data_IF_389544048452
#
_entry.id   IF_389544048452
#
_cell.length_a   1.000
_cell.length_b   1.000
_cell.length_c   1.000
_cell.angle_alpha   90.00
_cell.angle_beta   90.00
_cell.angle_gamma   90.00
#
_symmetry.space_group_name_H-M   'P 1'
#
loop_
_entity.id
_entity.type
_entity.pdbx_description
1 polymer ?
#
# COMPACT_ATOMS: atom_id res chain seq x y z
N UNK A 1 26.49 9.17 -4.60
CA UNK A 1 26.76 8.54 -2.99
C UNK A 1 25.43 9.20 -1.98
N UNK A 2 24.82 10.55 -3.00
CA UNK A 2 23.68 10.84 -2.07
C UNK A 2 22.46 10.08 -2.39
N UNK A 3 22.18 10.42 -3.42
CA UNK A 3 20.75 9.59 -4.20
C UNK A 3 20.39 8.53 -3.16
N UNK A 4 21.08 7.40 -3.03
CA UNK A 4 21.10 6.07 -2.81
C UNK A 4 20.91 5.96 -0.50
N UNK A 5 21.62 6.80 -0.41
CA UNK A 5 21.25 7.39 1.08
C UNK A 5 19.77 8.43 1.60
N UNK A 6 19.76 9.32 0.69
CA UNK A 6 18.03 9.73 0.56
C UNK A 6 16.76 8.65 0.24
N UNK A 7 17.02 8.11 -0.94
CA UNK A 7 16.67 7.04 -1.50
C UNK A 7 16.30 5.59 0.18
N UNK A 8 17.26 5.21 0.52
CA UNK A 8 17.37 4.64 1.72
C UNK A 8 16.52 4.92 3.05
N UNK A 9 16.74 6.44 3.07
CA UNK A 9 15.95 6.86 4.37
C UNK A 9 14.43 7.15 4.43
N UNK A 10 14.38 7.69 2.42
CA UNK A 10 12.77 7.49 2.13
C UNK A 10 12.10 5.68 2.65
N UNK A 11 12.49 5.27 1.83
CA UNK A 11 11.85 3.78 2.11
C UNK A 11 11.68 3.18 3.46
N UNK A 12 13.04 3.54 4.15
CA UNK A 12 12.82 2.92 5.85
C UNK A 12 11.85 3.79 6.48
N UNK A 13 11.57 5.17 6.23
CA UNK A 13 10.13 6.05 6.74
C UNK A 13 9.14 5.38 6.88
N UNK A 14 9.21 4.78 5.08
CA UNK A 14 7.82 4.69 4.23
C UNK A 14 7.15 3.29 5.24
N UNK A 15 8.08 2.62 5.28
CA UNK A 15 8.13 1.06 5.99
C UNK A 15 7.69 1.05 7.85
N UNK A 16 8.55 2.10 8.07
CA UNK A 16 8.36 1.94 9.68
C UNK A 16 6.94 3.19 10.15
N UNK A 17 7.13 3.93 9.05
CA UNK A 17 5.47 4.52 9.54
C UNK A 17 4.63 4.02 8.93
N UNK A 18 4.68 3.15 8.21
CA UNK A 18 3.29 2.20 7.56
C UNK A 18 3.25 0.47 8.98
N UNK A 19 4.41 0.63 9.25
CA UNK A 19 4.20 -0.41 10.34
C UNK A 19 3.57 -0.06 11.65
N UNK A 20 4.00 1.60 11.71
CA UNK A 20 3.66 2.19 12.91
C UNK A 20 1.87 2.49 12.69
N UNK A 21 1.26 2.72 11.82
CA UNK A 21 0.46 2.96 10.75
C UNK A 21 -0.78 1.77 11.64
N UNK A 22 0.00 0.70 10.73
CA UNK A 22 -1.03 -0.85 10.81
C UNK A 22 -1.01 -0.71 12.61
N UNK A 23 0.08 -0.67 13.23
CA UNK A 23 -0.03 -1.26 14.91
C UNK A 23 -1.17 -0.18 15.47
N UNK A 24 -1.45 0.98 14.97
CA UNK A 24 -2.44 1.83 15.26
C UNK A 24 -3.99 1.25 15.17
N UNK A 25 -3.88 0.57 14.20
CA UNK A 25 -5.03 -0.08 13.04
C UNK A 25 -5.23 -1.36 14.10
N UNK A 26 -4.47 -2.04 14.60
CA UNK A 26 -4.90 -2.91 15.06
C UNK A 26 -5.34 -2.80 16.38
N UNK A 27 -4.92 -1.72 16.90
CA UNK A 27 -5.06 -1.15 18.79
C UNK A 27 -6.37 -0.58 18.25
N UNK A 28 -7.14 0.01 17.33
CA UNK A 28 -8.03 0.83 17.37
C UNK A 28 -8.97 -0.36 16.85
N UNK A 29 -9.05 -1.37 16.26
CA UNK A 29 -9.54 -2.28 16.04
C UNK A 29 -10.31 -3.26 17.19
N UNK A 30 -9.03 -3.47 18.21
CA UNK A 30 -9.37 -4.32 19.50
C UNK A 30 -10.01 -3.58 20.32
N UNK A 31 -9.61 -1.99 20.46
CA UNK A 31 -10.53 -1.16 21.26
C UNK A 31 -12.19 -1.04 20.91
N UNK A 32 -12.35 -1.41 19.48
CA UNK A 32 -13.55 -1.20 19.00
C UNK A 32 -14.63 -2.29 18.70
N UNK A 33 -14.01 -3.36 19.22
CA UNK A 33 -14.22 -5.11 19.09
C UNK A 33 -15.79 -5.05 19.90
N UNK A 34 -16.50 -5.38 18.93
CA UNK A 34 -18.02 -5.82 19.57
C UNK A 34 -18.83 -4.55 19.02
N UNK A 35 -18.29 -3.39 19.01
CA UNK A 35 -19.21 -2.16 18.54
C UNK A 35 -19.99 -2.30 17.47
N UNK A 36 -19.32 -2.76 16.25
CA UNK A 36 -19.18 -2.80 14.86
C UNK A 36 -19.14 -3.44 14.30
N UNK A 37 -20.03 -5.07 13.99
CA UNK A 37 -20.52 -6.12 13.89
C UNK A 37 -20.19 -6.90 12.38
N UNK A 38 -20.09 -5.85 11.41
CA UNK A 38 -19.45 -5.54 10.31
C UNK A 38 -18.36 -5.23 10.50
N UNK A 39 -17.37 -5.20 11.17
CA UNK A 39 -15.99 -4.31 11.16
C UNK A 39 -15.84 -2.91 11.51
N UNK A 40 -14.78 -2.30 11.32
CA UNK A 40 -14.79 -1.16 11.33
C UNK A 40 -14.72 -0.83 12.75
N UNK A 41 -13.50 0.10 13.03
CA UNK A 41 -12.84 0.79 13.89
C UNK A 41 -13.24 2.26 14.30
N UNK A 42 -13.14 3.16 15.35
CA UNK A 42 -12.70 4.21 15.74
C UNK A 42 -11.59 4.26 15.95
N UNK A 43 -10.44 5.30 15.41
CA UNK A 43 -9.40 5.36 15.65
C UNK A 43 -8.36 6.58 15.26
N UNK A 44 -7.72 6.35 15.18
CA UNK A 44 -5.92 7.90 14.88
C UNK A 44 -5.20 6.98 13.73
N UNK A 45 -5.28 5.72 13.34
CA UNK A 45 -4.13 5.03 12.33
C UNK A 45 -4.01 5.68 11.17
N UNK A 46 -5.07 7.07 10.82
CA UNK A 46 -4.83 7.74 9.90
C UNK A 46 -3.61 8.62 9.75
N UNK A 47 -3.18 8.92 11.16
CA UNK A 47 -2.66 9.70 11.02
C UNK A 47 -1.03 9.43 10.58
N UNK A 48 -1.07 8.18 10.21
CA UNK A 48 0.33 7.60 9.66
C UNK A 48 0.50 7.95 8.71
N UNK A 49 -0.54 8.05 7.70
CA UNK A 49 -0.62 8.31 6.08
C UNK A 49 -0.61 9.61 5.77
N UNK A 50 -1.32 10.21 7.13
CA UNK A 50 -1.39 11.86 6.87
C UNK A 50 0.26 12.51 7.20
N UNK A 51 0.68 12.07 7.87
CA UNK A 51 1.79 12.38 8.48
C UNK A 51 2.60 12.58 6.98
N UNK A 52 2.17 11.27 6.67
CA UNK A 52 3.73 10.81 5.45
C UNK A 52 3.60 12.03 4.19
N UNK A 53 1.81 12.19 4.00
CA UNK A 53 1.59 13.03 2.98
C UNK A 53 2.08 14.61 3.40
N UNK A 54 2.37 15.08 4.93
CA UNK A 54 2.88 15.91 4.91
C UNK A 54 3.99 16.18 4.80
N UNK A 55 4.81 15.53 5.29
CA UNK A 55 6.15 14.83 5.37
C UNK A 55 7.00 15.18 3.51
N UNK A 56 6.42 13.97 3.37
CA UNK A 56 6.83 13.29 2.29
C UNK A 56 6.09 13.30 0.53
N UNK A 57 5.21 13.68 0.49
CA UNK A 57 4.02 14.30 -0.33
C UNK A 57 3.01 13.18 -0.84
N UNK A 58 2.63 12.99 -1.76
CA UNK A 58 1.46 12.29 -2.11
C UNK A 58 2.24 10.44 -2.67
N UNK A 59 3.56 10.32 -3.53
CA UNK A 59 3.60 8.96 -3.67
C UNK A 59 3.80 8.47 -2.42
N UNK A 60 4.92 8.89 -1.79
CA UNK A 60 5.11 8.29 -0.21
C UNK A 60 4.00 7.87 0.80
N UNK A 61 3.31 8.54 0.75
CA UNK A 61 2.01 8.56 1.56
C UNK A 61 0.72 7.63 0.62
N UNK A 62 0.62 7.59 -0.63
CA UNK A 62 0.15 6.35 -1.46
C UNK A 62 0.39 5.04 -0.75
N UNK A 63 1.86 5.17 -1.27
CA UNK A 63 2.63 3.28 -0.37
C UNK A 63 2.51 3.14 1.20
N UNK A 64 2.88 4.48 2.29
CA UNK A 64 2.59 4.19 3.49
C UNK A 64 0.63 3.27 3.72
N UNK A 65 0.27 4.49 3.00
CA UNK A 65 -1.37 3.49 3.23
C UNK A 65 -1.64 2.45 2.34
N UNK A 66 -1.27 2.02 0.97
CA UNK A 66 -1.32 0.73 0.73
C UNK A 66 -0.35 -0.38 1.44
N UNK A 67 0.59 0.15 2.13
CA UNK A 67 1.23 -1.15 3.19
C UNK A 67 0.39 -1.53 4.05
N UNK A 68 0.18 -0.22 4.52
CA UNK A 68 -0.97 -0.52 5.95
C UNK A 68 -2.27 -1.76 5.30
N UNK A 69 -2.94 -1.73 4.41
CA UNK A 69 -4.06 -2.30 3.62
C UNK A 69 -3.46 -3.96 3.16
N UNK A 70 -1.76 -3.67 2.79
CA UNK A 70 -1.84 -5.27 2.84
C UNK A 70 -1.26 -6.00 4.03
N UNK A 71 -1.19 -4.95 5.28
CA UNK A 71 -0.96 -5.35 6.53
C UNK A 71 -2.39 -5.96 6.69
N UNK A 72 -3.21 -5.53 7.08
CA UNK A 72 -4.57 -5.70 7.22
C UNK A 72 -5.27 -6.94 6.45
N UNK A 73 -4.89 -6.96 5.17
CA UNK A 73 -5.24 -8.33 4.48
C UNK A 73 -4.49 -9.49 5.50
N UNK A 74 -3.19 -9.62 5.38
CA UNK A 74 -2.73 -10.36 5.97
C UNK A 74 -3.18 -10.82 7.75
N UNK A 75 -3.91 -9.99 8.30
CA UNK A 75 -3.79 -10.25 9.74
C UNK A 75 -5.66 -10.38 10.19
N UNK A 76 -6.29 -9.81 9.05
CA UNK A 76 -7.81 -9.67 9.69
C UNK A 76 -8.71 -9.43 8.58
N UNK A 77 -8.60 -9.65 7.48
CA UNK A 77 -9.32 -9.73 6.33
C UNK A 77 -10.06 -11.00 6.25
N UNK A 78 -11.55 -10.68 6.27
CA UNK A 78 -12.90 -11.29 5.68
C UNK A 78 -13.35 -11.16 4.17
N UNK A 79 -13.31 -11.53 3.69
CA UNK A 79 -13.03 -11.64 1.86
C UNK A 79 -14.61 -12.06 1.25
N UNK A 80 -14.95 -11.57 1.17
CA UNK A 80 -16.22 -11.86 0.54
C UNK A 80 -16.52 -12.03 -1.49
N UNK A 81 -15.88 -10.93 -1.82
CA UNK A 81 -15.63 -10.58 -3.06
C UNK A 81 -14.07 -9.70 -3.69
N UNK A 82 -13.72 -10.12 -4.95
CA UNK A 82 -12.41 -9.32 -5.05
C UNK A 82 -12.49 -7.67 -5.09
N UNK A 83 -13.50 -7.26 -5.47
CA UNK A 83 -14.12 -5.81 -5.21
C UNK A 83 -13.93 -5.29 -4.29
N UNK A 84 -14.74 -6.19 -3.13
CA UNK A 84 -14.76 -6.02 -1.70
C UNK A 84 -13.38 -5.75 -0.97
N UNK A 85 -12.46 -6.92 -1.40
CA UNK A 85 -11.21 -6.71 -0.89
C UNK A 85 -10.23 -5.66 -1.42
N UNK A 86 -10.34 -4.48 -2.49
CA UNK A 86 -9.76 -3.30 -2.54
C UNK A 86 -10.47 -2.66 -1.73
N UNK A 87 -12.02 -2.02 -1.86
CA UNK A 87 -12.62 -1.12 -1.10
C UNK A 87 -12.89 -1.24 0.60
N UNK A 88 -12.59 -2.37 1.03
CA UNK A 88 -12.12 -2.29 2.47
C UNK A 88 -10.67 -2.36 2.91
N UNK A 89 -10.10 -3.17 2.30
CA UNK A 89 -8.46 -3.33 2.57
C UNK A 89 -7.24 -2.03 1.72
N UNK A 90 -7.69 -2.64 0.50
CA UNK A 90 -6.55 -1.63 -0.24
C UNK A 90 -6.55 -0.22 -0.31
N UNK A 91 -8.08 0.20 -0.81
CA UNK A 91 -8.19 1.32 -1.03
C UNK A 91 -8.47 2.60 0.03
N UNK A 92 -8.73 2.31 1.25
CA UNK A 92 -9.40 2.69 2.35
C UNK A 92 -8.13 3.86 3.23
N UNK A 93 -6.96 3.01 2.56
CA UNK A 93 -5.86 3.71 3.20
C UNK A 93 -5.00 4.44 2.45
N UNK A 94 -5.05 3.54 1.29
CA UNK A 94 -4.11 4.50 -0.16
C UNK A 94 -4.80 5.65 -0.01
N UNK A 95 -6.63 5.63 -0.14
CA UNK A 95 -6.56 7.01 -1.02
C UNK A 95 -6.39 8.38 0.30
N UNK A 96 -6.46 7.73 1.66
CA UNK A 96 -5.76 8.90 2.80
C UNK A 96 -4.91 9.35 2.20
N UNK A 97 -3.99 8.68 1.36
CA UNK A 97 -2.55 9.19 0.66
C UNK A 97 -2.78 10.32 0.19
N UNK A 98 -3.63 10.20 -0.58
CA UNK A 98 -3.79 11.39 -1.42
C UNK A 98 -3.99 13.12 -0.95
N UNK A 99 -4.29 12.78 0.02
CA UNK A 99 -4.09 14.11 0.73
C UNK A 99 -2.59 14.87 0.78
N UNK A 100 -1.43 14.02 0.15
CA UNK A 100 0.22 14.36 -0.34
C UNK A 100 -0.21 15.13 -1.56
N UNK A 101 -1.54 15.48 -2.64
CA UNK A 101 -1.11 16.23 -3.10
C UNK A 101 -1.26 18.24 -2.29
N UNK A 102 -1.43 17.86 -1.20
CA UNK A 102 -1.51 19.33 -0.58
C UNK A 102 -0.55 19.74 -0.19
N UNK A 103 0.54 18.54 0.01
CA UNK A 103 2.01 18.82 0.32
C UNK A 103 2.47 20.42 -0.13
N UNK A 104 2.80 20.56 -1.12
CA UNK A 104 3.35 22.02 -2.36
C UNK A 104 2.62 23.15 -0.95
N UNK A 105 1.07 22.87 -0.92
CA UNK A 105 0.55 24.32 0.14
C UNK A 105 0.45 24.64 1.14
N UNK A 106 0.91 22.82 1.89
CA UNK A 106 1.30 23.42 3.05
C UNK A 106 3.13 23.82 3.12
N UNK A 107 3.54 23.22 2.32
CA UNK A 107 4.89 23.87 2.35
C UNK A 107 5.03 25.12 2.41
N UNK A 108 4.54 26.20 1.62
CA UNK A 108 4.58 27.30 1.23
C UNK A 108 3.73 28.34 2.40
N UNK A 109 3.07 27.87 3.41
CA UNK A 109 2.41 28.69 4.01
C UNK A 109 3.20 29.10 4.94
N UNK A 110 2.96 30.28 5.66
CA UNK A 110 3.97 31.32 5.71
C UNK A 110 4.07 31.34 7.45
N UNK A 111 2.67 31.16 7.93
CA UNK A 111 1.75 30.92 9.75
C UNK A 111 1.73 29.52 10.00
N UNK A 112 1.78 29.57 11.31
CA UNK A 112 1.39 28.65 11.94
C UNK A 112 -0.44 27.90 11.96
N UNK A 113 -0.73 29.40 11.64
CA UNK A 113 -2.85 29.02 11.12
C UNK A 113 -2.89 28.06 10.25
N UNK A 114 -2.21 28.41 8.89
CA UNK A 114 -2.50 28.21 7.50
C UNK A 114 -1.65 26.63 7.27
N UNK A 115 -1.14 26.43 8.67
CA UNK A 115 -0.17 24.68 8.65
C UNK A 115 -1.87 24.03 9.39
N UNK A 116 -2.05 24.46 10.36
CA UNK A 116 -3.02 23.64 11.42
C UNK A 116 -4.29 24.02 9.70
N UNK A 117 -4.49 24.58 9.32
CA UNK A 117 -5.75 24.81 8.07
C UNK A 117 -5.61 23.39 7.39
N UNK A 118 -4.30 23.67 6.74
CA UNK A 118 -4.04 22.22 5.58
C UNK A 118 -4.07 20.56 6.54
N UNK A 119 -3.82 20.80 7.65
CA UNK A 119 -3.96 19.36 8.26
C UNK A 119 -4.97 19.16 8.88
N UNK A 120 -6.09 20.26 9.02
CA UNK A 120 -7.79 19.67 8.75
C UNK A 120 -8.47 19.71 7.98
N UNK A 121 -8.10 20.37 6.59
CA UNK A 121 -8.21 19.57 5.22
C UNK A 121 -7.86 18.58 5.07
N UNK A 122 -6.64 18.16 5.14
CA UNK A 122 -5.99 16.71 5.44
C UNK A 122 -6.69 15.93 5.73
N UNK A 123 -6.73 15.80 6.77
CA UNK A 123 -8.14 14.90 7.79
C UNK A 123 -9.27 14.80 7.38
N UNK A 124 -9.79 16.21 7.53
CA UNK A 124 -10.94 15.23 6.14
C UNK A 124 -11.28 14.49 4.92
N UNK A 125 -10.73 15.75 4.06
CA UNK A 125 -10.43 14.71 2.71
C UNK A 125 -10.21 13.70 2.85
N UNK A 126 -9.05 13.06 3.54
CA UNK A 126 -8.59 11.90 3.70
C UNK A 126 -9.41 10.88 4.18
N UNK A 127 -9.79 11.29 5.51
CA UNK A 127 -11.23 10.41 5.80
C UNK A 127 -12.68 10.35 4.91
N UNK A 128 -13.43 11.43 4.02
CA UNK A 128 -14.53 11.18 3.21
C UNK A 128 -13.50 10.56 2.04
N UNK A 129 -12.45 10.19 1.89
CA UNK A 129 -11.87 8.99 0.91
C UNK A 129 -11.97 8.23 1.22
N UNK A 130 -11.68 7.89 2.84
CA UNK A 130 -11.88 6.55 3.24
C UNK A 130 -13.08 6.11 3.08
N UNK A 131 -14.28 7.13 3.42
CA UNK A 131 -15.64 6.86 3.42
C UNK A 131 -15.89 6.24 2.19
N UNK A 132 -15.65 7.05 1.44
CA UNK A 132 -16.24 6.85 -0.31
C UNK A 132 -15.86 5.42 0.00
N UNK A 133 -14.73 4.51 0.09
CA UNK A 133 -14.54 3.59 0.11
C UNK A 133 -15.16 2.24 0.76
N UNK A 134 -15.36 2.48 1.99
CA UNK A 134 -16.41 1.63 2.82
C UNK A 134 -17.74 1.87 2.30
N UNK A 135 -17.91 2.81 2.15
CA UNK A 135 -19.94 2.92 1.86
C UNK A 135 -19.48 2.47 0.53
N UNK A 136 -18.93 2.38 -0.67
CA UNK A 136 -19.28 1.84 -2.27
C UNK A 136 -18.98 0.06 -1.39
N UNK A 137 -18.44 -0.04 -0.90
CA UNK A 137 -18.51 -1.45 -0.12
C UNK A 137 -19.17 -1.88 0.42
N UNK A 138 -19.77 -1.20 0.99
CA UNK A 138 -21.41 -1.19 2.21
C UNK A 138 -22.40 -1.28 1.44
N UNK A 139 -22.88 -0.45 0.13
CA UNK A 139 -23.84 -0.68 -0.77
C UNK A 139 -23.78 -1.99 -1.60
N UNK A 140 -22.22 -2.26 -2.25
CA UNK A 140 -22.59 -3.43 -2.72
C UNK A 140 -22.11 -4.80 -2.56
N UNK A 141 -22.15 -5.36 -0.95
CA UNK A 141 -21.68 -6.32 -0.70
C UNK A 141 -21.91 -6.27 1.29
N UNK A 142 -22.56 -5.72 1.50
CA UNK A 142 -22.84 -5.22 2.53
C UNK A 142 -24.50 -5.21 3.26
N UNK A 143 -25.47 -4.52 1.88
CA UNK A 143 -26.24 -4.11 1.50
C UNK A 143 -27.07 -5.18 2.24
N UNK A 144 -27.35 -6.32 2.47
CA UNK A 144 -28.60 -6.99 2.96
C UNK A 144 -28.81 -6.94 4.39
N UNK A 145 -30.27 -6.21 4.29
CA UNK A 145 -30.98 -5.85 6.03
C UNK A 145 -30.71 -7.37 7.08
N UNK A 146 -30.01 -8.11 6.77
CA UNK A 146 -30.16 -9.28 7.91
C UNK A 146 -28.99 -9.25 8.70
N UNK A 147 -28.01 -8.35 8.19
CA UNK A 147 -26.45 -8.18 8.37
C UNK A 147 -26.67 -6.66 9.12
N UNK A 148 -27.57 -5.92 9.25
CA UNK A 148 -28.31 -4.69 9.55
C UNK A 148 -27.61 -4.77 11.12
N UNK A 149 -26.70 -3.62 11.66
CA UNK A 149 -26.61 -3.66 12.82
C UNK A 149 -27.73 -2.72 13.86
N UNK A 150 -27.24 -2.16 15.15
CA UNK A 150 -28.21 -1.36 15.95
C UNK A 150 -29.85 -1.73 15.58
N UNK A 151 -30.37 -2.90 15.56
CA UNK A 151 -31.89 -2.98 15.06
C UNK A 151 -31.93 -1.79 13.91
N UNK A 152 -31.40 -1.20 12.74
CA UNK A 152 -31.53 -1.10 11.69
C UNK A 152 -32.31 -1.23 10.45
N UNK A 153 -32.73 -2.56 11.01
CA UNK A 153 -33.66 -3.62 9.63
C UNK A 153 -34.53 -3.38 8.62
N UNK A 154 -35.28 -2.02 9.12
CA UNK A 154 -36.36 -1.61 8.30
C UNK A 154 -35.60 0.35 7.69
N UNK A 155 -34.28 0.36 7.76
CA UNK A 155 -33.79 1.51 7.04
C UNK A 155 -33.61 1.57 5.54
N UNK A 156 -33.40 2.69 5.23
CA UNK A 156 -33.24 2.86 3.65
C UNK A 156 -31.54 2.09 3.98
N UNK A 157 -31.33 0.92 2.84
CA UNK A 157 -29.74 0.83 2.53
C UNK A 157 -29.05 1.38 2.36
N UNK A 158 -29.70 2.60 1.55
CA UNK A 158 -27.95 3.66 0.96
C UNK A 158 -27.81 4.03 2.46
N UNK A 159 -28.96 4.71 3.04
CA UNK A 159 -28.60 5.77 4.47
C UNK A 159 -28.17 4.59 5.59
N UNK A 160 -28.07 3.24 5.62
CA UNK A 160 -27.87 2.40 6.48
C UNK A 160 -26.15 2.41 6.42
N UNK A 161 -25.65 2.02 4.83
CA UNK A 161 -24.55 1.71 4.73
C UNK A 161 -23.69 2.98 4.99
N UNK A 162 -24.44 4.24 4.80
CA UNK A 162 -24.03 5.52 4.57
C UNK A 162 -23.78 5.79 6.11
N UNK A 163 -24.62 5.95 7.14
CA UNK A 163 -24.86 6.07 8.64
C UNK A 163 -23.56 5.29 9.37
N UNK A 164 -23.53 3.58 9.32
CA UNK A 164 -22.73 2.46 9.34
C UNK A 164 -20.81 2.90 9.50
N UNK A 165 -21.27 3.64 8.28
CA UNK A 165 -19.32 4.14 7.73
C UNK A 165 -19.31 5.40 8.23
N UNK A 166 -20.14 6.36 8.44
CA UNK A 166 -20.28 7.50 9.27
C UNK A 166 -19.85 7.20 10.92
N UNK A 167 -20.47 6.07 11.63
CA UNK A 167 -19.96 6.18 13.05
C UNK A 167 -18.67 5.66 13.35
N UNK A 168 -17.97 4.99 12.47
CA UNK A 168 -16.47 4.68 12.99
C UNK A 168 -15.78 5.89 12.25
N UNK A 169 -16.05 6.31 10.93
CA UNK A 169 -15.06 7.34 10.45
C UNK A 169 -14.97 8.70 10.69
N UNK A 170 -16.32 8.99 11.46
CA UNK A 170 -16.49 10.49 11.62
C UNK A 170 -15.58 10.53 12.67
N UNK A 171 -16.09 9.74 14.19
CA UNK A 171 -15.19 9.94 15.27
C UNK A 171 -13.74 9.98 14.54
N UNK A 172 -13.24 8.95 13.94
CA UNK A 172 -11.74 8.52 13.81
C UNK A 172 -11.57 9.90 13.13
N UNK A 173 -11.86 10.61 12.44
CA UNK A 173 -11.57 12.13 11.74
C UNK A 173 -11.32 13.26 12.85
N UNK A 174 -12.27 12.91 13.88
CA UNK A 174 -12.26 14.33 14.79
C UNK A 174 -11.03 13.75 16.21
N UNK A 175 -10.80 12.03 16.31
CA UNK A 175 -9.38 11.94 16.91
C UNK A 175 -8.10 12.25 16.04
N UNK A 176 -8.17 11.72 15.03
CA UNK A 176 -7.11 12.24 14.21
C UNK A 176 -6.74 13.76 14.13
N UNK A 177 -7.51 14.47 14.08
CA UNK A 177 -7.36 15.74 13.42
C UNK A 177 -6.66 16.56 14.46
N UNK A 178 -7.30 16.62 16.13
CA UNK A 178 -6.24 17.41 16.68
C UNK A 178 -5.08 16.09 17.01
N UNK A 179 -5.03 14.99 17.48
CA UNK A 179 -3.20 14.52 17.42
C UNK A 179 -2.50 15.13 16.12
N UNK A 180 -2.71 15.11 15.11
CA UNK A 180 -1.96 15.58 13.99
C UNK A 180 -1.62 17.35 14.33
N UNK A 181 -2.58 17.88 14.73
CA UNK A 181 -2.32 18.87 15.13
C UNK A 181 -1.32 19.24 16.16
N UNK A 182 -1.69 18.53 17.24
CA UNK A 182 -0.28 18.30 18.54
C UNK A 182 0.63 17.82 17.85
N UNK A 183 0.77 17.20 16.68
CA UNK A 183 2.35 16.79 16.60
C UNK A 183 2.82 17.38 15.82
N UNK A 184 2.04 18.06 14.86
CA UNK A 184 3.05 19.33 14.22
C UNK A 184 3.10 20.73 15.26
N UNK A 185 2.23 20.99 16.38
CA UNK A 185 2.51 22.29 16.82
C UNK A 185 3.61 21.93 18.08
N UNK A 186 3.91 20.52 18.54
CA UNK A 186 5.11 19.79 19.23
C UNK A 186 6.20 19.95 18.79
N UNK A 187 6.15 19.32 17.36
CA UNK A 187 7.26 18.83 16.39
C UNK A 187 7.25 19.35 15.23
N UNK A 188 6.94 20.52 14.92
CA UNK A 188 7.32 20.93 13.10
C UNK A 188 8.34 20.58 12.42
N UNK A 189 9.22 20.30 13.07
CA UNK A 189 10.22 19.80 12.13
C UNK A 189 10.56 18.55 11.27
N UNK A 190 9.51 17.64 12.27
CA UNK A 190 9.34 16.12 11.31
C UNK A 190 8.25 16.28 10.69
N UNK A 191 7.95 17.44 10.63
CA UNK A 191 6.92 18.00 9.16
C UNK A 191 8.18 18.18 7.46
N UNK A 192 9.21 18.83 7.79
CA UNK A 192 10.18 19.47 6.90
C UNK A 192 11.38 18.11 6.72
N UNK A 193 11.68 17.83 5.48
CA UNK A 193 12.59 17.29 4.83
C UNK A 193 13.70 18.23 5.15
N UNK A 194 14.87 18.06 5.35
CA UNK A 194 15.96 19.14 5.29
C UNK A 194 16.01 18.64 3.48
N UNK A 195 16.20 19.86 2.41
CA UNK A 195 16.78 19.83 1.26
C UNK A 195 18.39 20.15 1.41
N UNK A 196 19.29 19.41 2.08
CA UNK A 196 20.56 19.76 1.12
C UNK A 196 20.69 20.17 -0.45
N UNK A 197 20.48 21.62 -0.40
CA UNK A 197 20.64 21.92 -1.74
C UNK A 197 21.79 21.44 -2.63
N UNK A 198 21.66 20.72 -3.28
CA UNK A 198 22.71 19.76 -3.63
C UNK A 198 23.01 20.49 -5.21
N UNK A 199 23.63 21.07 -6.14
CA UNK A 199 23.62 21.32 -7.55
C UNK A 199 23.51 19.87 -7.73
N UNK A 200 22.10 20.00 -9.06
CA UNK A 200 22.14 18.44 -9.70
C UNK A 200 23.14 18.66 -10.87
N UNK A 201 24.17 17.76 -10.37
CA UNK A 201 24.68 17.40 -11.42
C UNK A 201 23.54 16.39 -12.40
N UNK A 202 23.59 16.84 -13.40
CA UNK A 202 22.43 16.16 -14.11
C UNK A 202 23.57 15.38 -14.84
N UNK A 203 22.72 14.23 -13.96
CA UNK A 203 23.57 13.35 -15.07
C UNK A 203 22.17 12.47 -15.23
N UNK A 204 22.83 12.15 -16.81
CA UNK A 204 21.69 11.54 -17.37
C UNK A 204 20.86 10.41 -16.23
N UNK A 205 19.43 10.01 -17.13
CA UNK A 205 19.24 8.71 -16.30
C UNK A 205 20.01 7.60 -17.24
N UNK A 206 20.76 7.00 -16.17
CA UNK A 206 21.29 5.96 -16.77
C UNK A 206 20.25 4.78 -17.36
N UNK A 207 20.65 4.62 -18.91
CA UNK A 207 20.04 3.91 -19.95
C UNK A 207 19.42 2.68 -19.30
N UNK A 208 20.19 1.94 -18.23
CA UNK A 208 19.56 0.70 -17.79
C UNK A 208 18.51 0.82 -16.64
N UNK A 209 18.51 1.68 -16.05
CA UNK A 209 18.02 1.83 -15.04
C UNK A 209 16.34 2.40 -15.22
N UNK A 210 16.32 3.59 -16.33
CA UNK A 210 14.95 3.42 -17.49
C UNK A 210 14.64 2.12 -18.06
N UNK A 211 15.13 1.70 -18.51
CA UNK A 211 14.85 0.29 -19.58
C UNK A 211 14.35 -0.68 -18.19
N UNK A 212 15.15 -0.80 -16.78
CA UNK A 212 14.97 -2.29 -16.35
C UNK A 212 13.39 -1.21 -15.57
N UNK A 213 13.20 -0.31 -15.02
CA UNK A 213 12.26 0.64 -14.38
C UNK A 213 10.50 0.85 -15.63
N UNK A 214 11.06 0.40 -17.04
CA UNK A 214 9.83 0.19 -17.87
C UNK A 214 9.94 -1.46 -18.20
N UNK A 215 10.08 -2.04 -18.15
CA UNK A 215 10.26 -3.28 -18.24
C UNK A 215 9.44 -4.10 -16.33
N UNK A 216 10.06 -3.73 -15.60
CA UNK A 216 9.78 -3.82 -14.42
C UNK A 216 8.27 -3.56 -14.25
N UNK A 217 7.87 -2.18 -14.49
CA UNK A 217 6.51 -2.03 -14.25
C UNK A 217 5.63 -2.29 -15.52
N UNK A 218 5.95 -2.70 -16.78
CA UNK A 218 5.29 -3.60 -17.57
C UNK A 218 5.00 -5.09 -16.93
N UNK A 219 6.18 -5.82 -16.69
CA UNK A 219 5.82 -7.29 -15.90
C UNK A 219 4.59 -7.11 -14.81
N UNK A 220 5.28 -6.21 -13.78
CA UNK A 220 4.42 -5.67 -12.70
C UNK A 220 2.53 -6.01 -13.48
N UNK A 221 2.49 -4.84 -14.28
CA UNK A 221 1.01 -4.89 -15.09
C UNK A 221 0.55 -6.49 -15.38
N UNK A 222 1.44 -6.78 -16.53
CA UNK A 222 0.91 -8.56 -16.92
C UNK A 222 0.44 -9.41 -15.45
N UNK A 223 1.23 -9.30 -14.36
CA UNK A 223 1.41 -10.29 -13.29
C UNK A 223 0.22 -10.10 -12.99
N UNK A 224 0.19 -8.35 -12.25
CA UNK A 224 -1.29 -7.79 -11.70
C UNK A 224 -2.44 -8.42 -12.29
N UNK A 225 -2.59 -8.18 -13.75
CA UNK A 225 -3.93 -8.40 -14.62
C UNK A 225 -3.88 -9.96 -14.54
N UNK A 226 -2.93 -10.96 -14.30
CA UNK A 226 -3.30 -12.05 -14.79
C UNK A 226 -3.99 -12.64 -13.53
N UNK A 227 -2.88 -12.56 -12.16
CA UNK A 227 -3.73 -12.85 -10.96
C UNK A 227 -4.91 -12.46 -10.53
N UNK A 228 -4.53 -10.89 -10.76
CA UNK A 228 -6.41 -9.98 -10.76
C UNK A 228 -7.36 -11.08 -11.50
N UNK A 229 -7.18 -11.44 -12.91
CA UNK A 229 -7.86 -12.50 -13.45
C UNK A 229 -8.31 -13.84 -12.55
N UNK A 230 -7.25 -14.47 -12.23
CA UNK A 230 -7.77 -15.64 -11.86
C UNK A 230 -7.78 -15.66 -10.23
N UNK A 231 -7.99 -14.66 -9.23
CA UNK A 231 -8.21 -14.48 -8.31
C UNK A 231 -9.91 -13.94 -8.45
N UNK A 232 -10.66 -13.32 -9.41
CA UNK A 232 -11.91 -13.12 -9.63
C UNK A 232 -12.33 -14.71 -10.19
N UNK A 233 -11.65 -15.19 -10.84
CA UNK A 233 -12.02 -16.51 -11.40
C UNK A 233 -12.11 -17.44 -10.33
N UNK A 234 -11.75 -17.58 -9.34
CA UNK A 234 -11.52 -18.24 -7.86
C UNK A 234 -12.77 -18.08 -7.26
N UNK A 235 -13.69 -17.08 -7.07
CA UNK A 235 -15.19 -16.91 -6.81
C UNK A 235 -16.40 -17.22 -7.55
N UNK A 236 -15.62 -17.32 -9.15
CA UNK A 236 -16.73 -18.12 -10.03
C UNK A 236 -16.91 -19.26 -10.00
N UNK A 237 -15.82 -20.26 -9.59
CA UNK A 237 -15.60 -21.82 -10.05
C UNK A 237 -16.38 -22.24 -8.50
N UNK A 238 -16.96 -21.81 -7.32
CA UNK A 238 -17.85 -22.32 -6.93
C UNK A 238 -19.19 -22.69 -7.11
N UNK A 239 -19.64 -24.12 -7.13
CA UNK A 239 -21.10 -24.34 -7.45
C UNK A 239 -21.97 -24.12 -6.48
N UNK A 240 -22.26 -22.92 -5.55
CA UNK A 240 -22.94 -23.16 -4.22
C UNK A 240 -23.60 -21.52 -4.75
N UNK A 241 -25.40 -21.90 -4.61
CA UNK A 241 -26.13 -21.17 -4.56
C UNK A 241 -26.19 -20.50 -3.15
N UNK A 242 -25.86 -19.71 -2.69
CA UNK A 242 -26.03 -18.54 -1.69
C UNK A 242 -24.69 -17.80 -0.85
N UNK A 243 -25.08 -17.08 -0.10
CA UNK A 243 -23.58 -16.49 0.70
C UNK A 243 -23.03 -17.76 1.28
N UNK A 244 -22.88 -18.67 0.92
CA UNK A 244 -22.26 -20.00 2.05
C UNK A 244 -21.29 -20.63 2.00
N UNK A 245 -19.44 -20.84 1.73
CA UNK A 245 -18.79 -21.50 1.39
C UNK A 245 -17.88 -21.44 0.22
N UNK A 246 -17.81 -20.02 -0.52
CA UNK A 246 -16.37 -20.18 -1.30
C UNK A 246 -15.41 -21.14 -0.53
N UNK A 247 -14.55 -21.36 -0.96
CA UNK A 247 -13.15 -22.10 -0.59
C UNK A 247 -12.40 -21.08 -0.92
N UNK A 248 -12.43 -20.18 -0.37
CA UNK A 248 -11.31 -18.99 -0.44
C UNK A 248 -9.43 -19.61 -0.60
N UNK A 249 -9.50 -19.27 -1.89
CA UNK A 249 -8.03 -20.01 -1.99
C UNK A 249 -7.30 -18.82 -1.85
N UNK A 250 -6.79 -18.63 -0.71
CA UNK A 250 -6.15 -17.39 -0.34
C UNK A 250 -4.70 -17.92 -1.19
N UNK A 251 -4.12 -18.71 -2.13
CA UNK A 251 -3.03 -18.41 -2.64
C UNK A 251 -3.03 -17.15 -4.01
N UNK A 252 -4.53 -17.65 -4.15
CA UNK A 252 -5.02 -16.53 -5.60
C UNK A 252 -5.07 -14.77 -4.85
N UNK A 253 -5.75 -14.92 -3.61
CA UNK A 253 -5.08 -13.78 -2.91
C UNK A 253 -3.48 -13.19 -2.90
N UNK A 254 -2.88 -13.76 -2.51
CA UNK A 254 -1.40 -13.91 -2.27
C UNK A 254 -0.83 -13.44 -3.55
N UNK A 255 -0.99 -13.95 -4.65
CA UNK A 255 -0.81 -14.25 -6.18
C UNK A 255 -1.16 -12.86 -6.17
N UNK A 256 -1.90 -12.37 -5.97
CA UNK A 256 -2.88 -11.09 -6.59
C UNK A 256 -2.23 -9.84 -5.85
N UNK A 257 -1.98 -9.84 -4.40
CA UNK A 257 -1.30 -8.96 -3.51
C UNK A 257 0.18 -8.85 -4.17
N UNK A 258 0.82 -9.98 -4.54
CA UNK A 258 2.31 -9.93 -4.92
C UNK A 258 2.18 -8.93 -6.52
N UNK A 259 1.62 -9.27 -6.93
CA UNK A 259 1.66 -8.63 -8.77
C UNK A 259 1.21 -7.40 -7.98
N UNK A 260 0.20 -6.88 -7.47
CA UNK A 260 -0.30 -5.11 -6.98
C UNK A 260 1.34 -4.86 -6.74
N UNK A 261 1.63 -5.46 -5.69
CA UNK A 261 2.70 -4.87 -5.30
C UNK A 261 4.45 -4.37 -6.27
N UNK A 262 4.80 -5.52 -6.82
CA UNK A 262 5.37 -5.96 -8.07
C UNK A 262 5.19 -4.06 -8.97
N UNK A 263 3.47 -4.21 -9.61
CA UNK A 263 3.04 -3.19 -9.75
C UNK A 263 3.94 -1.83 -9.84
N UNK A 264 3.56 -1.39 -8.54
CA UNK A 264 3.39 -0.18 -7.50
C UNK A 264 4.98 0.21 -7.22
N UNK A 265 5.34 -1.12 -7.10
CA UNK A 265 7.21 -0.89 -7.21
C UNK A 265 8.03 -0.43 -8.54
N UNK A 266 7.36 -1.32 -9.50
CA UNK A 266 7.61 -1.00 -10.72
C UNK A 266 7.42 0.65 -11.22
N UNK A 267 6.30 1.15 -10.86
CA UNK A 267 5.66 2.81 -11.03
C UNK A 267 6.32 3.34 -10.48
N UNK A 268 6.79 3.56 -9.50
CA UNK A 268 7.36 3.89 -8.52
C UNK A 268 8.91 4.14 -8.62
N UNK A 269 9.83 3.28 -9.08
CA UNK A 269 10.97 2.71 -10.32
C UNK A 269 11.23 3.95 -11.23
N UNK A 270 10.27 3.95 -12.08
CA UNK A 270 9.88 4.70 -12.88
C UNK A 270 10.10 6.36 -13.26
N UNK A 271 8.72 6.35 -12.04
CA UNK A 271 8.53 8.35 -11.65
C UNK A 271 10.10 8.60 -11.09
N UNK A 272 10.84 7.93 -10.65
CA UNK A 272 12.16 8.24 -9.80
C UNK A 272 13.22 8.19 -11.02
N UNK A 273 13.31 7.50 -11.92
CA UNK A 273 14.13 7.54 -13.15
C UNK A 273 13.35 8.74 -13.92
N UNK A 274 11.79 8.97 -14.09
CA UNK A 274 11.80 10.23 -15.17
C UNK A 274 12.39 11.42 -14.50
N UNK A 275 12.66 11.50 -13.10
CA UNK A 275 13.03 12.97 -12.33
C UNK A 275 14.61 12.80 -12.49
N UNK A 276 15.08 11.49 -12.87
CA UNK A 276 17.00 11.77 -13.60
C UNK A 276 17.89 11.98 -11.64
N UNK A 277 17.03 11.35 -10.76
CA UNK A 277 17.58 10.96 -9.30
C UNK A 277 18.05 9.87 -9.07
N UNK A 278 18.16 8.95 -10.31
CA UNK A 278 17.95 7.40 -9.93
C UNK A 278 19.25 6.69 -10.84
N UNK A 279 20.31 6.04 -9.84
CA UNK A 279 21.28 5.04 -10.01
C UNK A 279 20.47 3.76 -10.28
N UNK A 280 19.28 3.22 -9.97
CA UNK A 280 19.13 1.79 -9.92
C UNK A 280 19.46 0.96 -8.40
N UNK A 281 20.56 1.05 -8.71
CA UNK A 281 20.67 -0.18 -6.94
C UNK A 281 19.83 -0.53 -6.15
N UNK A 282 19.30 0.41 -5.45
CA UNK A 282 18.14 0.39 -4.54
C UNK A 282 17.09 -1.03 -4.60
N UNK A 283 16.60 -0.05 -6.03
CA UNK A 283 15.53 -1.14 -6.87
C UNK A 283 15.91 -2.08 -7.45
N UNK A 284 16.97 -2.95 -7.63
CA UNK A 284 17.56 -3.98 -8.08
C UNK A 284 17.79 -4.74 -6.70
N UNK A 285 17.79 -4.29 -5.30
CA UNK A 285 18.17 -5.21 -4.37
C UNK A 285 16.81 -5.42 -4.10
N UNK A 286 15.58 -4.43 -4.02
CA UNK A 286 14.10 -4.54 -3.78
C UNK A 286 13.60 -5.87 -4.52
N UNK A 287 14.24 -6.23 -5.83
CA UNK A 287 13.55 -6.59 -6.68
C UNK A 287 13.89 -7.69 -6.67
N UNK A 288 15.07 -8.07 -5.84
CA UNK A 288 15.78 -9.56 -6.07
C UNK A 288 14.86 -9.74 -4.71
N UNK A 289 15.05 -9.09 -3.29
CA UNK A 289 13.87 -9.45 -2.22
C UNK A 289 12.65 -9.79 -2.50
N UNK A 290 11.83 -9.65 -3.48
CA UNK A 290 10.36 -9.54 -3.64
C UNK A 290 10.36 -10.73 -4.41
N UNK A 291 11.47 -10.58 -5.69
CA UNK A 291 11.40 -12.54 -6.36
C UNK A 291 11.60 -13.50 -5.83
N UNK A 292 12.27 -13.07 -4.69
CA UNK A 292 13.13 -14.43 -3.65
C UNK A 292 12.07 -15.10 -2.89
N UNK A 293 11.33 -14.01 -2.34
CA UNK A 293 10.09 -14.22 -1.45
C UNK A 293 9.21 -14.94 -2.08
N UNK A 294 8.80 -14.70 -3.54
CA UNK A 294 7.83 -14.97 -4.20
C UNK A 294 7.96 -16.38 -4.79
N UNK A 295 9.55 -16.64 -5.17
CA UNK A 295 10.03 -17.92 -5.38
C UNK A 295 10.05 -19.39 -4.11
N UNK A 296 10.58 -18.63 -3.15
CA UNK A 296 10.12 -19.47 -1.75
C UNK A 296 8.48 -19.67 -1.40
N UNK A 297 7.55 -18.57 -1.55
CA UNK A 297 6.27 -18.90 -1.54
C UNK A 297 5.83 -20.04 -3.10
N UNK A 298 6.02 -19.95 -4.16
CA UNK A 298 5.84 -20.78 -4.86
C UNK A 298 6.66 -22.43 -4.57
N UNK A 299 7.57 -22.58 -4.05
CA UNK A 299 7.97 -23.58 -3.83
C UNK A 299 7.37 -24.42 -2.74
N UNK A 300 6.92 -24.05 -1.50
CA UNK A 300 6.29 -24.21 -0.12
C UNK A 300 4.96 -24.88 -0.54
N UNK A 301 3.99 -23.88 -2.08
CA UNK A 301 2.93 -24.18 -2.57
C UNK A 301 3.16 -25.60 -2.99
N UNK A 302 4.23 -25.79 -4.16
CA UNK A 302 4.04 -26.66 -4.92
C UNK A 302 4.63 -28.04 -4.05
N UNK A 303 5.12 -27.90 -2.71
CA UNK A 303 5.38 -28.94 -1.97
C UNK A 303 3.72 -29.35 -1.76
N UNK A 304 2.76 -28.59 -0.99
CA UNK A 304 1.29 -28.47 -0.75
C UNK A 304 0.64 -28.78 -1.68
N UNK A 305 0.85 -28.83 -2.93
CA UNK A 305 0.10 -29.36 -3.98
C UNK A 305 0.60 -30.83 -4.49
N UNK A 306 1.67 -31.15 -4.33
CA UNK A 306 2.18 -32.64 -4.35
C UNK A 306 2.02 -33.21 -3.28
N UNK A 307 1.53 -33.44 -2.06
CA UNK A 307 0.90 -33.91 -0.76
C UNK A 307 -0.38 -33.58 -1.45
N UNK A 308 -1.18 -32.50 -2.03
CA UNK A 308 -2.53 -32.86 -1.70
C UNK A 308 -2.69 -33.04 -3.33
N UNK A 309 -1.94 -33.54 -4.29
CA UNK A 309 -2.70 -34.39 -4.99
C UNK A 309 -2.97 -33.59 -6.34
N UNK A 310 -2.78 -31.88 -6.32
CA UNK A 310 -3.57 -30.34 -6.96
C UNK A 310 -2.66 -30.52 -7.88
N UNK A 311 -2.70 -29.90 -9.38
CA UNK A 311 -2.42 -29.14 -10.53
C UNK A 311 -1.22 -28.54 -9.79
N UNK A 312 0.19 -28.90 -10.26
CA UNK A 312 1.16 -27.09 -9.59
C UNK A 312 1.49 -26.89 -10.65
N UNK A 313 1.18 -27.16 -11.96
CA UNK A 313 1.37 -25.92 -13.30
C UNK A 313 1.50 -24.66 -12.85
N UNK A 314 0.73 -23.84 -11.97
CA UNK A 314 0.75 -22.50 -11.78
C UNK A 314 1.71 -22.37 -11.01
N UNK A 315 2.02 -22.96 -10.42
CA UNK A 315 3.30 -22.89 -8.83
C UNK A 315 4.58 -22.91 -9.86
N UNK A 316 4.73 -24.05 -11.09
CA UNK A 316 6.03 -24.36 -11.45
C UNK A 316 6.20 -23.12 -12.47
N UNK A 317 5.36 -22.13 -13.08
CA UNK A 317 5.25 -21.28 -14.02
C UNK A 317 5.88 -20.43 -13.10
N UNK A 318 5.03 -20.12 -11.78
CA UNK A 318 5.20 -18.97 -11.00
C UNK A 318 7.07 -19.06 -10.51
N UNK A 319 7.31 -19.94 -10.04
CA UNK A 319 8.48 -20.38 -9.52
C UNK A 319 9.43 -20.29 -10.61
N UNK A 320 9.39 -20.77 -11.29
CA UNK A 320 10.58 -20.63 -12.68
C UNK A 320 10.91 -19.14 -13.16
N UNK A 321 9.70 -17.90 -13.22
CA UNK A 321 9.68 -16.62 -13.29
C UNK A 321 10.17 -16.01 -12.44
N UNK A 322 9.71 -16.41 -11.03
CA UNK A 322 10.37 -16.02 -10.04
C UNK A 322 12.07 -15.87 -9.41
N UNK A 323 12.28 -16.88 -10.03
CA UNK A 323 14.05 -17.70 -10.57
C UNK A 323 14.67 -16.89 -10.87
N UNK A 324 14.01 -16.84 -12.43
CA UNK A 324 14.65 -15.76 -13.36
C UNK A 324 15.07 -14.29 -13.03
N UNK A 325 14.04 -13.43 -12.94
CA UNK A 325 14.01 -12.33 -11.84
C UNK A 325 14.92 -11.88 -11.21
N UNK A 326 14.69 -12.82 -9.81
CA UNK A 326 15.87 -13.03 -8.98
C UNK A 326 17.20 -12.64 -9.23
N UNK A 327 17.46 -13.95 -10.46
CA UNK A 327 19.05 -13.66 -11.34
C UNK A 327 19.05 -12.30 -11.47
N UNK A 328 18.66 -11.93 -12.52
CA UNK A 328 18.23 -10.56 -13.50
C UNK A 328 18.60 -9.74 -12.18
N UNK A 329 18.05 -9.26 -11.65
CA UNK A 329 18.27 -8.43 -10.49
C UNK A 329 18.87 -8.46 -9.68
N UNK A 330 19.50 -9.63 -9.07
CA UNK A 330 20.60 -9.81 -8.33
C UNK A 330 22.09 -9.54 -9.35
N UNK A 331 21.80 -10.06 -10.42
CA UNK A 331 22.94 -9.32 -11.26
C UNK A 331 23.25 -8.07 -11.37
N UNK A 332 22.29 -7.35 -11.37
CA UNK A 332 22.51 -6.07 -11.86
C UNK A 332 22.70 -5.23 -10.79
N UNK A 333 22.04 -5.51 -9.38
CA UNK A 333 22.69 -4.96 -7.83
C UNK A 333 24.25 -5.11 -8.07
N UNK A 334 24.22 -6.78 -7.91
CA UNK A 334 26.19 -7.15 -7.60
C UNK A 334 27.12 -6.15 -9.17
N UNK A 335 26.64 -5.76 -10.04
CA UNK A 335 27.61 -5.26 -11.28
C UNK A 335 27.44 -3.91 -10.81
N UNK A 336 26.45 -3.35 -10.18
CA UNK A 336 26.34 -1.63 -9.97
C UNK A 336 27.00 -1.68 -8.60
N UNK A 337 26.66 -2.28 -7.99
CA UNK A 337 27.70 -2.84 -5.99
C UNK A 337 29.21 -2.20 -6.59
N UNK A 338 29.63 -3.42 -7.26
CA UNK A 338 30.96 -3.56 -7.72
C UNK A 338 31.55 -2.10 -8.16
N UNK A 339 31.00 -1.73 -8.93
CA UNK A 339 31.17 -0.08 -9.75
C UNK A 339 31.44 1.37 -9.20
N UNK A 340 30.40 0.83 -7.95
CA UNK A 340 30.41 1.96 -6.79
C UNK A 340 31.36 1.91 -5.91
N UNK A 341 31.97 0.40 -5.55
CA UNK A 341 33.15 0.30 -4.61
C UNK A 341 34.56 0.88 -5.76
N UNK A 342 34.58 0.35 -6.74
CA UNK A 342 35.66 1.16 -7.45
C UNK A 342 35.47 2.55 -7.76
N UNK A 343 34.36 3.46 -8.07
CA UNK A 343 34.37 4.67 -7.99
C UNK A 343 35.55 5.09 -6.78
N UNK A 344 34.82 4.78 -5.49
CA UNK A 344 35.29 5.04 -4.28
C UNK A 344 36.79 4.68 -4.03
N UNK A 345 37.36 3.84 -4.83
CA UNK A 345 38.98 3.61 -4.74
C UNK A 345 39.46 4.73 -6.26
N UNK A 346 38.90 5.09 -6.80
CA UNK A 346 39.77 5.87 -7.58
C UNK A 346 39.82 7.28 -7.38
N UNK A 347 38.97 8.16 -6.05
CA UNK A 347 38.45 8.91 -5.40
C UNK A 347 39.55 9.01 -3.79
N UNK A 348 40.36 8.29 -3.30
CA UNK A 348 40.95 8.32 -2.62
C UNK A 348 42.42 8.39 -3.14
#
# INVERSE_FOLDING_TARGET
MSNNRATIRLLSEIGMIAALGFVFDELQGILSKGIFINGGSIGFAMIAVLFMAYRRGLWPALLTGLIMGFLDIATSAFIIHPAQLLLDYIFPYAFVGLVGIFKPFFDKSKTKHYHVMWLVIGAVIGGLFKLTSHYVAGVLFWSDPTYFAWDLNSMNLYLYCFVYNVAFIGPSIVITTPLLIALYLTAPRIFTVQTTERSVIQKSANKNALVLSVCTTVIGFFSFIYFLVVYILSFTNGSGNGYVNYAFNGDYLMLFVLGLFILLLGAFSLFNTLKQNFNGLIFYGLWSAVSLTAFIYGLARLIRMYVKILDPTLYWIWSVFALVILLISSIFFFKNWLNLKREKQLHI
#
